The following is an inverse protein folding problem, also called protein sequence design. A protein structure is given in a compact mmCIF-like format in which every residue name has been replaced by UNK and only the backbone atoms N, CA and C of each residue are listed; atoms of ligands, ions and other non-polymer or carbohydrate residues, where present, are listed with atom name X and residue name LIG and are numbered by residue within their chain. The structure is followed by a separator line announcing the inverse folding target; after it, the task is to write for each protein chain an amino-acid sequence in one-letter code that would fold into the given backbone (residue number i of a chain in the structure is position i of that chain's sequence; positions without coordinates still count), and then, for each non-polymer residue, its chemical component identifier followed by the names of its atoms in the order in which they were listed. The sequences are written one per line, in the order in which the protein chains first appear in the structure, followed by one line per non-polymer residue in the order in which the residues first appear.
data_IF_208375989899
#
_entry.id   IF_208375989899
#
_cell.length_a   1.000
_cell.length_b   1.000
_cell.length_c   1.000
_cell.angle_alpha   90.00
_cell.angle_beta   90.00
_cell.angle_gamma   90.00
#
_symmetry.space_group_name_H-M   'P 1'
#
loop_
_entity.id
_entity.type
_entity.pdbx_description
1 polymer ?
#
# COMPACT_ATOMS: atom_id res chain seq x y z
N UNK A 1 49.42 39.86 -22.37
CA UNK A 1 48.13 40.00 -23.09
C UNK A 1 47.66 38.53 -22.89
N UNK A 2 46.70 38.38 -21.62
CA UNK A 2 46.31 36.95 -21.88
C UNK A 2 45.06 37.07 -21.84
N UNK A 3 44.36 36.08 -23.00
CA UNK A 3 42.82 35.65 -23.28
C UNK A 3 42.01 34.91 -22.11
N UNK A 4 41.53 35.63 -21.46
CA UNK A 4 40.15 34.68 -20.67
C UNK A 4 39.54 34.40 -21.36
N UNK A 5 39.03 32.78 -21.87
CA UNK A 5 38.33 32.10 -22.11
C UNK A 5 37.02 32.22 -20.82
N UNK A 6 36.14 33.07 -21.06
CA UNK A 6 35.10 32.98 -20.58
C UNK A 6 34.34 31.38 -21.17
N UNK A 7 33.71 30.76 -20.00
CA UNK A 7 33.36 29.71 -19.87
C UNK A 7 31.87 29.72 -19.88
N UNK A 8 31.32 29.73 -20.94
CA UNK A 8 29.69 29.81 -21.23
C UNK A 8 28.83 28.64 -20.17
N UNK A 9 27.93 29.60 -19.81
CA UNK A 9 26.89 28.97 -18.90
C UNK A 9 26.16 27.81 -19.43
N UNK A 10 26.20 26.43 -19.12
CA UNK A 10 25.63 25.36 -19.54
C UNK A 10 23.89 25.44 -19.67
N UNK A 11 23.17 25.47 -20.94
CA UNK A 11 22.30 25.38 -21.02
C UNK A 11 21.34 24.69 -20.34
N UNK A 12 20.69 25.33 -19.16
CA UNK A 12 19.77 23.98 -18.49
C UNK A 12 18.69 23.86 -19.43
N UNK A 13 18.48 22.64 -19.97
CA UNK A 13 17.61 22.35 -20.91
C UNK A 13 16.01 22.57 -19.43
N UNK A 14 15.73 23.06 -19.89
CA UNK A 14 13.90 23.44 -19.39
C UNK A 14 13.72 22.13 -19.24
N UNK A 15 13.50 21.63 -18.19
CA UNK A 15 12.35 20.55 -18.00
C UNK A 15 11.09 20.77 -18.56
N UNK A 16 10.39 19.74 -19.53
CA UNK A 16 9.13 19.73 -19.70
C UNK A 16 8.02 20.18 -18.78
N UNK A 17 7.31 21.47 -18.63
CA UNK A 17 6.20 21.42 -18.07
C UNK A 17 5.33 20.17 -17.75
N UNK A 18 5.09 19.39 -18.50
CA UNK A 18 4.35 18.25 -17.71
C UNK A 18 5.05 16.33 -17.29
N UNK A 19 6.84 17.01 -17.08
CA UNK A 19 7.17 16.16 -16.64
C UNK A 19 7.08 15.79 -15.20
N UNK A 20 7.30 14.22 -14.60
CA UNK A 20 6.99 13.73 -13.21
C UNK A 20 8.24 13.28 -13.65
N UNK A 21 8.85 13.38 -12.12
CA UNK A 21 10.14 12.19 -11.86
C UNK A 21 8.81 10.50 -11.18
N UNK A 22 9.35 9.66 -11.55
CA UNK A 22 8.83 8.87 -10.90
C UNK A 22 9.90 7.64 -9.82
N UNK A 23 9.85 7.69 -8.19
CA UNK A 23 9.92 6.89 -7.40
C UNK A 23 9.59 5.94 -6.96
N UNK A 24 9.77 4.61 -7.75
CA UNK A 24 9.65 3.30 -6.95
C UNK A 24 10.30 2.36 -6.18
N UNK A 25 9.99 1.68 -5.17
CA UNK A 25 10.23 1.15 -4.02
C UNK A 25 9.51 0.05 -3.99
N UNK A 26 9.96 -1.15 -4.23
CA UNK A 26 10.49 -1.93 -3.85
C UNK A 26 10.88 -3.21 -3.85
N UNK A 27 10.87 -3.04 -2.19
CA UNK A 27 12.11 -4.40 -1.22
C UNK A 27 11.69 -5.47 -0.68
N UNK A 28 12.18 -6.70 -0.60
CA UNK A 28 12.38 -7.95 -0.32
C UNK A 28 11.34 -7.63 0.89
N UNK A 29 11.37 -6.69 1.76
CA UNK A 29 10.82 -6.54 3.32
C UNK A 29 9.69 -5.77 3.45
N UNK A 30 8.94 -5.63 2.29
CA UNK A 30 7.68 -4.83 1.91
C UNK A 30 6.75 -6.36 1.81
N UNK A 31 6.55 -7.39 2.52
CA UNK A 31 5.57 -7.96 2.49
C UNK A 31 5.17 -8.46 3.59
N UNK A 32 3.97 -9.05 3.48
CA UNK A 32 3.57 -10.13 4.71
C UNK A 32 2.87 -11.45 4.04
N UNK A 33 3.08 -12.15 5.42
CA UNK A 33 1.92 -13.61 5.18
C UNK A 33 0.43 -13.42 5.93
N UNK A 34 -0.11 -13.43 5.37
CA UNK A 34 -1.68 -13.12 6.06
C UNK A 34 -2.67 -14.57 5.15
N UNK A 35 -3.61 -14.61 5.97
CA UNK A 35 -4.91 -15.86 5.75
C UNK A 35 -6.06 -14.70 5.33
N UNK A 36 -7.35 -15.20 4.68
CA UNK A 36 -7.93 -14.71 4.07
C UNK A 36 -9.29 -15.70 3.27
N UNK A 37 -10.02 -15.06 3.15
CA UNK A 37 -11.32 -15.50 2.19
C UNK A 37 -12.24 -14.55 1.90
N UNK A 38 -12.11 -14.45 0.72
CA UNK A 38 -12.87 -13.80 -0.68
C UNK A 38 -14.45 -14.06 -0.16
N UNK A 39 -15.18 -13.17 -0.35
CA UNK A 39 -16.89 -13.21 -0.32
C UNK A 39 -17.36 -12.84 -1.86
N UNK A 40 -18.17 -14.13 -1.73
CA UNK A 40 -18.84 -13.15 -3.27
C UNK A 40 -20.30 -13.23 -3.32
N UNK A 41 -20.94 -12.21 -3.91
CA UNK A 41 -22.87 -12.08 -3.81
C UNK A 41 -23.68 -13.20 -2.98
N UNK A 42 -23.64 -14.18 -3.88
CA UNK A 42 -24.31 -15.39 -3.26
C UNK A 42 -24.27 -16.17 -1.84
N UNK A 43 -23.57 -15.34 -0.83
CA UNK A 43 -23.01 -16.00 0.13
C UNK A 43 -22.00 -17.00 0.19
N UNK A 44 -21.27 -16.74 -1.09
CA UNK A 44 -20.44 -18.05 -1.43
C UNK A 44 -18.88 -17.18 -0.95
N UNK A 45 -18.27 -17.52 -0.35
CA UNK A 45 -16.84 -17.81 0.08
C UNK A 45 -15.90 -18.49 0.11
N UNK A 46 -14.65 -17.88 -0.23
CA UNK A 46 -13.42 -19.20 -0.30
C UNK A 46 -12.92 -19.99 1.03
N UNK A 47 -12.37 -21.12 0.80
CA UNK A 47 -11.78 -21.65 2.25
C UNK A 47 -10.73 -20.75 2.95
N UNK A 48 -11.08 -20.43 4.08
CA UNK A 48 -9.77 -19.81 4.47
C UNK A 48 -8.50 -20.02 4.52
N UNK A 49 -7.50 -19.44 3.62
CA UNK A 49 -6.23 -19.68 3.09
C UNK A 49 -5.41 -18.79 3.16
N UNK A 50 -4.14 -18.91 2.60
CA UNK A 50 -3.36 -17.98 2.87
C UNK A 50 -2.62 -17.40 1.93
N UNK A 51 -1.84 -16.13 2.01
CA UNK A 51 -0.61 -16.02 0.99
C UNK A 51 0.63 -15.30 1.57
N UNK A 52 1.74 -15.09 0.38
CA UNK A 52 2.79 -14.45 1.32
C UNK A 52 2.87 -13.13 -0.13
N UNK A 53 1.89 -11.76 0.33
CA UNK A 53 2.16 -10.53 -0.19
C UNK A 53 3.28 -9.72 -0.53
N UNK A 54 3.28 -8.71 -1.45
CA UNK A 54 4.21 -8.23 -1.59
C UNK A 54 3.50 -6.82 -2.14
N UNK A 55 3.80 -5.53 -1.40
CA UNK A 55 3.84 -4.21 -1.76
C UNK A 55 5.17 -4.23 -2.33
N UNK A 56 4.57 -2.92 -3.19
CA UNK A 56 5.32 -1.93 -4.34
C UNK A 56 4.54 -0.71 -4.37
N UNK A 57 5.29 0.47 -4.26
CA UNK A 57 5.14 1.93 -3.67
C UNK A 57 6.06 2.67 -4.60
N UNK A 58 5.23 3.39 -5.56
CA UNK A 58 5.36 4.51 -6.72
C UNK A 58 4.99 5.73 -6.42
N UNK A 59 5.76 6.74 -6.27
CA UNK A 59 5.75 8.44 -5.88
C UNK A 59 6.15 9.25 -7.21
N UNK A 60 4.90 9.66 -7.24
CA UNK A 60 5.78 10.94 -8.40
C UNK A 60 5.48 12.22 -8.44
N UNK A 61 6.33 13.03 -8.82
CA UNK A 61 5.78 14.34 -8.78
C UNK A 61 7.16 15.72 -9.52
N UNK A 62 6.69 16.78 -9.93
CA UNK A 62 7.48 17.30 -10.92
C UNK A 62 8.17 18.05 -10.05
N UNK A 63 8.63 18.09 -9.06
CA UNK A 63 9.87 19.03 -8.09
C UNK A 63 11.13 18.48 -7.31
N UNK A 64 11.77 18.50 -7.69
CA UNK A 64 13.24 17.60 -6.61
C UNK A 64 13.85 18.80 -5.74
N UNK A 65 14.24 18.83 -4.88
CA UNK A 65 14.76 19.84 -3.42
C UNK A 65 16.06 19.99 -4.06
N UNK A 66 17.00 20.81 -3.58
CA UNK A 66 18.13 21.28 -4.44
C UNK A 66 19.26 20.39 -4.26
N UNK A 67 19.21 18.89 -3.34
CA UNK A 67 20.14 17.78 -3.45
C UNK A 67 20.16 16.89 -4.79
N UNK A 68 18.68 16.90 -5.39
CA UNK A 68 17.65 15.94 -6.50
C UNK A 68 17.11 15.06 -5.61
N UNK A 69 16.61 15.20 -4.63
CA UNK A 69 15.11 13.86 -4.52
C UNK A 69 14.17 14.90 -4.38
N UNK A 70 13.31 13.80 -4.88
CA UNK A 70 11.78 13.86 -4.73
C UNK A 70 11.09 13.64 -3.37
N UNK A 71 12.01 13.18 -2.60
CA UNK A 71 11.38 12.71 -1.36
C UNK A 71 12.44 11.98 -0.80
N UNK A 72 13.17 12.33 1.34
CA UNK A 72 13.65 10.99 1.58
C UNK A 72 13.20 10.19 1.56
N UNK A 73 13.70 9.03 1.39
CA UNK A 73 13.17 7.73 1.14
C UNK A 73 13.41 6.74 2.65
N UNK A 74 13.80 6.93 3.34
CA UNK A 74 14.08 6.33 4.63
C UNK A 74 12.75 6.11 5.36
N UNK A 75 11.93 7.49 5.50
CA UNK A 75 10.70 7.52 6.59
C UNK A 75 9.73 7.23 5.50
N UNK A 76 9.53 6.55 3.95
CA UNK A 76 8.58 5.88 3.48
C UNK A 76 8.79 5.00 3.84
N UNK A 77 10.49 4.08 3.16
CA UNK A 77 10.51 2.78 3.50
C UNK A 77 9.52 2.52 5.05
N UNK A 78 10.28 3.21 6.28
CA UNK A 78 9.84 2.69 7.44
C UNK A 78 8.31 2.67 7.47
N UNK A 79 7.46 3.54 7.20
CA UNK A 79 6.32 3.87 7.12
C UNK A 79 5.47 2.39 6.46
N UNK A 80 6.14 1.90 4.84
CA UNK A 80 5.67 0.65 4.29
C UNK A 80 5.81 -0.78 4.85
N UNK A 81 7.21 -0.46 5.94
CA UNK A 81 7.33 -1.72 6.67
C UNK A 81 6.25 -1.79 7.73
N UNK A 82 5.75 -0.53 8.33
CA UNK A 82 5.27 -0.53 9.59
C UNK A 82 3.77 -1.50 9.39
N UNK A 83 3.12 -1.16 7.88
CA UNK A 83 1.97 -0.90 7.25
C UNK A 83 1.88 -2.90 7.18
N UNK A 84 3.04 -3.25 6.76
CA UNK A 84 2.86 -4.78 6.32
C UNK A 84 3.13 -5.53 7.94
N UNK A 85 3.83 -4.69 8.59
CA UNK A 85 3.77 -5.49 9.88
C UNK A 85 2.51 -5.38 11.06
N UNK A 86 1.69 -5.00 10.59
CA UNK A 86 0.52 -4.53 11.18
C UNK A 86 -0.62 -6.13 10.63
N UNK A 87 -0.21 -6.53 9.16
CA UNK A 87 -1.08 -7.31 8.44
C UNK A 87 -0.07 -8.73 8.55
N UNK A 88 1.24 -8.67 8.67
CA UNK A 88 2.02 -10.20 8.79
C UNK A 88 1.70 -10.98 9.87
N UNK A 89 1.35 -12.62 9.42
CA UNK A 89 1.06 -13.47 10.54
C UNK A 89 -0.50 -12.89 10.87
N UNK A 90 -1.24 -12.47 10.46
CA UNK A 90 -2.35 -12.16 10.51
C UNK A 90 -3.74 -12.92 9.62
N UNK A 91 -4.77 -12.93 10.67
CA UNK A 91 -6.24 -13.51 9.63
C UNK A 91 -6.81 -12.17 9.35
N UNK A 92 -6.47 -11.59 7.88
CA UNK A 92 -7.58 -10.28 8.04
C UNK A 92 -8.96 -10.82 7.42
N UNK A 93 -10.03 -10.13 8.48
CA UNK A 93 -10.90 -9.99 8.06
C UNK A 93 -12.02 -8.71 7.79
N UNK A 94 -12.78 -8.36 6.75
CA UNK A 94 -13.62 -7.15 6.50
C UNK A 94 -14.58 -6.83 7.28
N UNK A 95 -14.22 -6.08 8.31
CA UNK A 95 -15.28 -5.71 9.27
C UNK A 95 -16.67 -4.84 9.08
N UNK A 96 -16.24 -4.44 7.64
CA UNK A 96 -17.11 -3.75 7.09
C UNK A 96 -18.20 -4.48 5.95
N UNK A 97 -17.76 -5.41 5.82
CA UNK A 97 -18.36 -7.00 5.16
C UNK A 97 -20.36 -7.10 5.81
N UNK A 98 -21.15 -7.14 4.70
CA UNK A 98 -22.69 -7.39 4.99
C UNK A 98 -23.02 -8.81 4.58
N UNK A 99 -21.66 -9.58 4.16
CA UNK A 99 -21.91 -10.82 3.84
C UNK A 99 -21.54 -11.64 4.83
N UNK A 100 -21.11 -11.17 6.22
CA UNK A 100 -20.46 -12.14 7.15
C UNK A 100 -21.11 -11.62 8.09
N UNK A 101 -21.75 -12.21 9.23
CA UNK A 101 -21.73 -12.08 10.69
C UNK A 101 -20.46 -12.03 11.60
N UNK A 102 -20.37 -10.78 12.23
CA UNK A 102 -19.06 -10.47 12.84
C UNK A 102 -19.07 -10.11 14.98
N UNK A 103 -18.67 -11.28 15.18
CA UNK A 103 -18.89 -11.00 16.72
C UNK A 103 -17.50 -10.43 17.78
N UNK A 104 -17.44 -9.49 18.12
CA UNK A 104 -16.03 -9.42 18.67
C UNK A 104 -15.93 -9.80 20.30
N UNK A 105 -15.30 -10.90 20.68
CA UNK A 105 -15.08 -11.36 22.20
C UNK A 105 -13.93 -10.32 22.93
N UNK A 106 -13.43 -10.84 24.51
CA UNK A 106 -12.61 -10.14 24.92
C UNK A 106 -11.12 -10.73 24.66
N UNK A 107 -11.37 -12.06 24.16
CA UNK A 107 -10.31 -13.38 23.52
C UNK A 107 -10.68 -13.45 22.04
N UNK A 108 -11.29 -13.36 21.62
CA UNK A 108 -11.56 -13.88 20.29
C UNK A 108 -12.68 -13.25 19.45
N UNK A 109 -12.23 -13.42 17.80
CA UNK A 109 -13.18 -12.71 16.92
C UNK A 109 -14.07 -14.28 16.42
N UNK A 110 -15.77 -13.90 17.06
CA UNK A 110 -16.54 -15.05 15.81
C UNK A 110 -16.08 -14.30 14.27
N UNK A 111 -16.71 -15.15 13.39
CA UNK A 111 -16.75 -15.00 12.31
C UNK A 111 -17.46 -16.02 11.52
N UNK A 112 -19.08 -15.68 11.27
CA UNK A 112 -19.84 -16.64 10.07
C UNK A 112 -20.47 -16.10 8.82
N UNK A 113 -20.28 -17.22 7.69
CA UNK A 113 -20.21 -16.73 6.72
C UNK A 113 -21.07 -18.24 6.13
N UNK A 114 -21.44 -18.47 5.23
CA UNK A 114 -21.87 -19.26 4.23
C UNK A 114 -22.14 -21.03 4.50
N UNK A 115 -22.88 -20.68 5.99
CA UNK A 115 -23.24 -21.70 6.68
C UNK A 115 -21.48 -22.29 7.53
N UNK A 116 -20.52 -21.45 7.49
CA UNK A 116 -19.37 -21.54 7.96
C UNK A 116 -19.11 -20.79 9.23
N UNK A 117 -18.69 -21.46 10.50
CA UNK A 117 -18.43 -20.70 11.51
C UNK A 117 -16.49 -20.77 12.04
N UNK A 118 -16.57 -19.58 12.40
CA UNK A 118 -14.90 -19.52 12.95
C UNK A 118 -14.48 -19.07 14.36
N UNK A 119 -13.97 -19.35 15.26
CA UNK A 119 -13.56 -18.27 16.08
C UNK A 119 -11.97 -18.92 16.45
N UNK A 120 -11.42 -17.26 16.02
CA UNK A 120 -9.94 -17.14 15.89
C UNK A 120 -9.56 -16.35 17.08
N UNK A 121 -8.55 -16.47 18.05
CA UNK A 121 -7.97 -15.60 18.98
C UNK A 121 -7.39 -14.19 18.60
N UNK A 122 -8.58 -13.36 19.36
CA UNK A 122 -8.30 -11.38 18.66
C UNK A 122 -6.53 -11.12 18.43
N UNK A 123 -5.79 -12.12 19.57
CA UNK A 123 -4.33 -11.18 18.69
C UNK A 123 -3.99 -11.92 17.56
N UNK A 124 -4.44 -12.98 16.83
CA UNK A 124 -4.06 -13.25 15.67
C UNK A 124 -4.96 -12.47 14.29
N UNK A 125 -5.99 -11.45 14.91
CA UNK A 125 -6.77 -11.27 13.80
C UNK A 125 -6.39 -9.58 13.52
N UNK A 126 -6.41 -9.24 12.23
CA UNK A 126 -6.52 -7.73 11.99
C UNK A 126 -7.56 -7.68 11.03
N UNK A 127 -8.72 -6.65 12.00
CA UNK A 127 -10.40 -6.07 11.35
C UNK A 127 -9.61 -5.27 10.45
N UNK A 128 -10.23 -5.64 9.43
CA UNK A 128 -9.80 -4.20 8.52
C UNK A 128 -10.93 -3.21 8.07
N UNK A 129 -11.18 -1.71 7.68
CA UNK A 129 -12.24 -1.45 7.57
C UNK A 129 -12.92 -1.45 5.94
N UNK A 130 -12.93 -2.69 5.29
CA UNK A 130 -12.82 -3.31 4.24
C UNK A 130 -14.04 -3.61 4.21
N UNK A 131 -14.64 -3.71 2.74
CA UNK A 131 -16.16 -5.13 2.50
C UNK A 131 -15.62 -5.80 2.25
N UNK A 132 -14.57 -6.27 1.82
CA UNK A 132 -14.14 -7.84 1.73
C UNK A 132 -12.55 -7.73 1.20
N UNK A 133 -11.91 -8.70 1.49
CA UNK A 133 -10.00 -8.59 1.57
C UNK A 133 -9.99 -9.46 -0.28
N UNK A 134 -9.89 -8.44 -0.96
CA UNK A 134 -9.30 -8.35 -2.03
C UNK A 134 -8.00 -8.06 -2.55
N UNK A 135 -7.04 -8.49 -3.53
CA UNK A 135 -5.58 -7.52 -3.44
C UNK A 135 -6.01 -6.14 -4.25
N UNK A 136 -7.16 -5.73 -4.93
CA UNK A 136 -7.21 -4.44 -4.70
C UNK A 136 -8.09 -4.00 -3.73
N UNK A 137 -8.88 -4.02 -2.56
CA UNK A 137 -9.04 -3.61 -1.94
C UNK A 137 -7.92 -3.00 -0.87
N UNK A 138 -7.11 -4.71 -0.70
CA UNK A 138 -5.90 -4.64 0.33
C UNK A 138 -5.04 -3.55 -0.53
N UNK A 139 -4.93 -2.85 -1.58
CA UNK A 139 -3.93 -1.82 -2.02
C UNK A 139 -4.16 -0.80 -2.35
N UNK A 140 -5.65 -0.49 -1.89
CA UNK A 140 -6.48 0.78 -1.75
C UNK A 140 -6.13 1.14 0.16
N UNK A 141 -5.96 -0.10 0.93
CA UNK A 141 -6.04 0.23 2.52
C UNK A 141 -4.72 0.63 2.44
N UNK A 142 -3.84 0.36 1.80
CA UNK A 142 -2.88 0.61 2.14
C UNK A 142 -1.77 1.72 1.42
N UNK A 143 -2.51 2.28 0.39
CA UNK A 143 -2.88 3.48 0.03
C UNK A 143 -3.29 4.09 1.03
N UNK A 144 -4.06 4.27 1.59
CA UNK A 144 -5.23 4.86 2.69
C UNK A 144 -3.96 5.24 3.85
N UNK A 145 -3.14 3.89 4.28
CA UNK A 145 -2.50 4.17 5.26
C UNK A 145 -1.68 4.81 5.33
N UNK A 146 -0.93 4.79 3.72
CA UNK A 146 0.44 5.65 3.45
C UNK A 146 0.70 6.92 3.53
N UNK A 147 -0.53 7.51 2.43
CA UNK A 147 -0.70 8.67 2.03
C UNK A 147 -0.74 10.08 3.24
N UNK A 148 -1.26 9.75 4.52
CA UNK A 148 -1.19 10.88 5.31
C UNK A 148 0.21 11.01 5.90
N UNK A 149 1.51 10.19 5.44
CA UNK A 149 2.80 10.56 5.72
C UNK A 149 3.32 11.09 4.74
N UNK A 150 3.07 11.13 3.43
CA UNK A 150 3.46 12.10 2.14
C UNK A 150 2.77 13.40 1.87
N UNK A 151 1.44 14.14 2.98
CA UNK A 151 0.74 14.64 2.42
C UNK A 151 1.76 15.89 2.39
N UNK A 152 2.77 16.41 3.35
CA UNK A 152 3.49 17.19 3.44
C UNK A 152 4.80 17.55 2.61
N UNK A 153 5.20 16.75 1.77
CA UNK A 153 6.22 16.31 0.77
C UNK A 153 5.62 16.73 -0.67
N UNK A 154 6.69 16.67 -1.69
CA UNK A 154 6.34 17.12 -2.96
C UNK A 154 5.68 16.42 -3.96
N UNK A 155 5.54 15.16 -3.43
CA UNK A 155 5.00 14.16 -4.05
C UNK A 155 3.55 14.67 -4.71
N UNK A 156 2.95 13.96 -5.59
CA UNK A 156 1.68 14.53 -6.05
C UNK A 156 0.76 13.41 -5.93
N UNK A 157 1.31 12.54 -6.65
CA UNK A 157 0.64 11.22 -6.80
C UNK A 157 1.32 9.88 -6.39
N UNK A 158 0.64 8.89 -5.70
CA UNK A 158 1.02 7.68 -4.64
C UNK A 158 -0.04 6.73 -5.95
N UNK A 159 1.04 5.64 -6.01
CA UNK A 159 0.58 4.16 -6.23
C UNK A 159 1.38 3.26 -5.60
N UNK A 160 0.21 2.16 -5.22
CA UNK A 160 0.18 1.17 -4.09
C UNK A 160 0.28 0.36 -5.04
N UNK A 161 0.97 -1.38 -5.18
CA UNK A 161 0.16 -2.19 -5.85
C UNK A 161 1.07 -3.35 -4.68
N UNK A 162 -0.07 -4.38 -4.48
CA UNK A 162 -0.36 -5.23 -3.83
C UNK A 162 -0.13 -7.10 -4.75
N UNK A 163 0.60 -7.67 -4.64
CA UNK A 163 0.72 -9.03 -5.51
C UNK A 163 0.45 -10.20 -4.17
N UNK A 164 -0.37 -11.00 -4.54
CA UNK A 164 -0.77 -11.95 -3.66
C UNK A 164 0.11 -13.53 -4.06
N UNK A 165 0.19 -13.64 -5.51
CA UNK A 165 0.83 -14.61 -5.75
C UNK A 165 1.94 -14.03 -7.29
N UNK A 166 2.49 -15.24 -7.40
CA UNK A 166 2.94 -14.36 -8.86
C UNK A 166 2.73 -14.25 -10.38
N UNK A 167 2.27 -13.13 -10.54
CA UNK A 167 1.90 -12.27 -12.05
C UNK A 167 0.54 -12.36 -11.74
N UNK A 168 -0.19 -12.06 -9.86
CA UNK A 168 -1.40 -11.62 -9.94
C UNK A 168 -1.76 -10.66 -8.81
N UNK A 169 -1.34 -9.08 -9.57
CA UNK A 169 -1.18 -8.26 -8.64
C UNK A 169 -2.21 -7.28 -9.02
N UNK A 170 -3.02 -6.59 -7.80
CA UNK A 170 -3.81 -5.17 -7.86
C UNK A 170 -3.23 -4.16 -7.47
N UNK A 171 -3.31 -2.76 -8.11
CA UNK A 171 -2.80 -1.71 -7.98
C UNK A 171 -3.83 -0.33 -7.42
N UNK A 172 -4.06 0.47 -6.96
CA UNK A 172 -4.57 2.05 -6.26
C UNK A 172 -3.47 2.92 -6.65
N UNK A 173 -4.19 3.94 -7.38
CA UNK A 173 -3.13 5.27 -7.70
C UNK A 173 -4.41 6.14 -7.65
N UNK A 174 -3.85 7.53 -7.01
CA UNK A 174 -4.09 8.74 -6.35
C UNK A 174 -3.68 9.34 -5.89
N UNK A 175 -3.73 11.00 -7.00
CA UNK A 175 -3.22 12.13 -6.64
C UNK A 175 -3.03 12.29 -4.81
N UNK A 176 -2.34 12.82 -4.38
CA UNK A 176 -2.16 13.36 -2.82
C UNK A 176 -3.03 14.18 -2.75
N UNK A 177 -4.08 14.72 -2.47
CA UNK A 177 -4.69 16.18 -2.03
C UNK A 177 -3.56 17.12 -1.08
N UNK A 178 -3.42 17.98 -1.47
CA UNK A 178 -3.04 19.00 -0.88
C UNK A 178 -3.66 19.99 0.68
#
# INVERSE_FOLDING_TARGET
MGLATALRPRDSRAVPRAALVQLRLAKEDFAFAAAHFTLFPDAAAERLHGHNYRVRVELSGAELDALGFLVPVAPVKARVRAICATLDERILIPEKSRLLELRQEPDAVQVSLGGRAYRFPKSEVSLLPLPNVTIEALAQYVWGELAPSLAASPVRRLRVEVEETSGQSAAFEADLTS
#
